data_IF_708335246621
#
_entry.id   IF_708335246621
#
_cell.length_a   1.000
_cell.length_b   1.000
_cell.length_c   1.000
_cell.angle_alpha   90.00
_cell.angle_beta   90.00
_cell.angle_gamma   90.00
#
_symmetry.space_group_name_H-M   'P 1'
#
loop_
_entity.id
_entity.type
_entity.pdbx_description
1 polymer ?
#
# COMPACT_ATOMS: atom_id res chain seq x y z
N UNK A 1 6.09 2.71 0.65
CA UNK A 1 6.06 3.84 -0.56
C UNK A 1 7.05 4.58 -0.76
N UNK A 2 6.99 4.93 -2.21
CA UNK A 2 8.21 5.80 -2.39
C UNK A 2 7.62 6.55 -3.45
N UNK A 3 7.91 7.96 -3.86
CA UNK A 3 7.59 8.97 -5.03
C UNK A 3 8.94 9.30 -5.29
N UNK A 4 8.57 9.85 -6.92
CA UNK A 4 9.93 10.38 -7.59
C UNK A 4 10.02 11.80 -7.76
N UNK A 5 10.60 12.43 -6.77
CA UNK A 5 11.12 14.52 -6.81
C UNK A 5 11.90 14.44 -7.96
N UNK A 6 10.99 14.95 -9.00
CA UNK A 6 11.82 15.05 -10.94
C UNK A 6 11.99 16.35 -10.47
N UNK A 7 12.17 17.46 -9.65
CA UNK A 7 13.20 18.50 -9.32
C UNK A 7 14.11 18.08 -9.10
N UNK A 8 14.26 17.54 -7.56
CA UNK A 8 15.66 16.86 -7.22
C UNK A 8 16.22 15.83 -7.31
N UNK A 9 15.47 15.22 -8.51
CA UNK A 9 15.91 13.50 -9.29
C UNK A 9 15.96 12.57 -8.16
N UNK A 10 15.12 12.47 -7.41
CA UNK A 10 15.63 10.91 -6.19
C UNK A 10 14.39 10.56 -5.61
N UNK A 11 14.48 9.51 -5.51
CA UNK A 11 13.17 8.37 -4.70
C UNK A 11 13.35 9.36 -3.37
N UNK A 12 11.98 9.54 -2.94
CA UNK A 12 11.33 10.12 -1.06
C UNK A 12 10.54 9.34 -1.16
N UNK A 13 10.91 9.05 0.41
CA UNK A 13 9.68 8.16 0.97
C UNK A 13 8.50 8.92 1.36
N UNK A 14 6.85 8.26 1.28
CA UNK A 14 6.08 8.73 1.65
C UNK A 14 6.14 9.15 3.18
N UNK A 15 5.84 10.25 3.89
CA UNK A 15 5.47 10.84 5.03
C UNK A 15 4.44 11.50 5.47
N UNK A 16 3.55 11.70 6.76
CA UNK A 16 3.00 11.93 7.41
C UNK A 16 2.97 13.65 7.01
N UNK A 17 1.84 14.38 7.27
CA UNK A 17 1.96 15.85 7.53
C UNK A 17 2.99 16.19 8.54
N UNK A 18 2.98 15.66 9.92
CA UNK A 18 3.93 15.71 10.75
C UNK A 18 5.11 15.25 10.69
N UNK A 19 5.72 14.76 9.03
CA UNK A 19 7.03 14.40 8.84
C UNK A 19 7.18 12.91 9.22
N UNK A 20 6.43 12.32 10.13
CA UNK A 20 6.79 11.15 10.27
C UNK A 20 6.65 10.06 9.17
N UNK A 21 7.28 8.99 9.10
CA UNK A 21 7.37 8.25 8.05
C UNK A 21 5.89 7.28 8.08
N UNK A 22 5.18 6.98 7.33
CA UNK A 22 4.10 6.15 7.26
C UNK A 22 4.24 4.54 7.07
N UNK A 23 4.19 3.57 7.53
CA UNK A 23 4.50 2.52 7.59
C UNK A 23 3.99 1.32 6.86
N UNK A 24 3.90 2.03 5.72
CA UNK A 24 3.37 1.22 4.55
C UNK A 24 4.94 0.53 3.42
N UNK A 25 5.22 -0.61 4.47
CA UNK A 25 6.39 -1.16 4.20
C UNK A 25 5.64 -2.98 3.32
N UNK A 26 6.54 -3.20 2.35
CA UNK A 26 5.78 -4.67 1.75
C UNK A 26 4.61 -4.60 1.00
N UNK A 27 4.28 -3.44 0.23
CA UNK A 27 3.45 -3.20 -0.66
C UNK A 27 3.08 -4.19 -1.29
N UNK A 28 2.08 -5.03 -1.56
CA UNK A 28 1.70 -5.96 -2.87
C UNK A 28 1.36 -4.52 -3.94
N UNK A 29 0.03 -4.24 -3.76
CA UNK A 29 -1.07 -3.60 -5.16
C UNK A 29 -0.87 -2.26 -4.49
N UNK A 30 -1.54 -1.00 -5.42
CA UNK A 30 -1.90 -0.44 -5.23
C UNK A 30 -2.23 0.48 -6.62
N UNK A 31 -3.36 1.62 -6.22
CA UNK A 31 -4.07 1.86 -6.97
C UNK A 31 -5.26 3.33 -6.78
N UNK A 32 -5.41 3.67 -7.66
CA UNK A 32 -6.15 5.16 -7.50
C UNK A 32 -7.64 4.21 -7.23
N UNK A 33 -8.32 5.10 -5.93
CA UNK A 33 -9.65 4.70 -5.28
C UNK A 33 -10.44 6.31 -4.94
N UNK A 34 -11.28 6.85 -5.84
CA UNK A 34 -12.43 8.00 -5.36
C UNK A 34 -11.39 9.44 -5.17
N UNK A 35 -10.47 9.34 -6.33
CA UNK A 35 -9.17 10.19 -5.78
C UNK A 35 -7.96 9.99 -4.08
N UNK A 36 -8.02 8.85 -3.80
CA UNK A 36 -7.41 8.74 -2.82
C UNK A 36 -6.26 7.69 -3.34
N UNK A 37 -5.43 6.95 -2.76
CA UNK A 37 -4.46 5.96 -2.99
C UNK A 37 -4.99 4.55 -2.28
N UNK A 38 -5.25 3.85 -2.80
CA UNK A 38 -5.67 2.80 -2.04
C UNK A 38 -3.94 1.41 -2.15
N UNK A 39 -3.96 1.37 -0.93
CA UNK A 39 -2.27 0.50 -0.22
C UNK A 39 -2.70 -0.69 -0.08
N UNK A 40 -2.29 -1.86 -0.85
CA UNK A 40 -2.65 -3.38 -0.35
C UNK A 40 -1.52 -3.86 0.07
N UNK A 41 -1.71 -4.36 1.57
CA UNK A 41 -0.40 -5.26 2.51
C UNK A 41 -0.95 -6.71 3.29
N UNK A 42 -0.23 -7.30 3.01
CA UNK A 42 -0.41 -8.82 4.34
C UNK A 42 0.34 -8.15 5.61
N UNK A 43 -0.85 -8.27 6.63
CA UNK A 43 -0.71 -8.38 7.61
C UNK A 43 0.62 -9.31 8.17
N UNK A 44 0.56 -10.29 7.87
CA UNK A 44 1.27 -11.52 8.18
C UNK A 44 2.45 -11.68 8.15
N UNK A 45 3.57 -12.06 8.60
CA UNK A 45 4.80 -11.51 8.65
C UNK A 45 5.27 -13.20 7.18
N UNK A 46 5.29 -12.96 6.19
CA UNK A 46 5.00 -14.07 5.03
C UNK A 46 6.11 -14.75 5.14
N UNK A 47 7.29 -14.33 5.89
CA UNK A 47 8.51 -15.18 6.07
C UNK A 47 8.80 -16.61 7.25
N UNK A 48 7.10 -16.18 7.73
CA UNK A 48 6.65 -17.44 9.12
C UNK A 48 5.44 -18.23 8.30
N UNK A 49 5.02 -17.94 7.52
CA UNK A 49 3.74 -18.89 7.01
C UNK A 49 4.04 -19.79 5.60
N UNK A 50 4.10 -20.65 7.10
CA UNK A 50 3.96 -22.39 5.96
C UNK A 50 2.83 -22.25 5.28
N UNK A 51 2.39 -23.01 3.80
CA UNK A 51 2.56 -22.87 2.81
C UNK A 51 0.66 -23.06 2.91
N UNK A 52 0.39 -23.93 3.93
CA UNK A 52 -0.60 -24.09 4.10
C UNK A 52 -2.18 -23.33 4.88
N UNK A 53 -1.65 -21.94 4.95
CA UNK A 53 -2.12 -21.19 5.69
C UNK A 53 -2.76 -19.87 4.72
N UNK A 54 -3.90 -19.23 5.22
CA UNK A 54 -4.65 -18.34 4.78
C UNK A 54 -3.86 -16.81 4.94
N UNK A 55 -3.44 -15.98 4.44
CA UNK A 55 -2.94 -14.25 4.70
C UNK A 55 -3.93 -13.46 4.34
N UNK A 56 -4.33 -12.59 5.46
CA UNK A 56 -5.18 -11.44 5.49
C UNK A 56 -4.33 -10.34 4.98
N UNK A 57 -4.97 -9.72 4.05
CA UNK A 57 -4.82 -8.33 2.69
C UNK A 57 -5.31 -7.07 4.03
N UNK A 58 -4.71 -6.22 4.41
CA UNK A 58 -5.11 -5.19 4.58
C UNK A 58 -4.96 -4.10 3.55
N UNK A 59 -6.09 -3.20 3.23
CA UNK A 59 -5.92 -2.09 2.66
C UNK A 59 -5.56 -0.77 3.72
N UNK A 60 -4.70 0.26 2.51
CA UNK A 60 -4.34 1.39 4.00
C UNK A 60 -5.38 2.23 2.42
N UNK A 61 -6.15 3.28 2.92
CA UNK A 61 -6.80 4.43 2.11
C UNK A 61 -5.90 5.69 3.17
N UNK A 62 -4.87 6.08 1.67
CA UNK A 62 -4.56 7.30 1.91
C UNK A 62 -4.84 8.51 1.06
N UNK A 63 -4.96 9.39 1.92
CA UNK A 63 -5.15 11.05 0.92
C UNK A 63 -3.94 11.32 0.71
N UNK A 64 -3.08 11.76 -0.60
CA UNK A 64 -1.94 12.41 -0.82
C UNK A 64 -2.13 14.35 -0.87
N UNK A 65 -1.18 14.71 -0.27
CA UNK A 65 -1.46 16.87 -0.22
C UNK A 65 -0.05 17.09 -0.80
N UNK A 66 -0.45 17.71 -1.22
CA UNK A 66 1.18 18.79 -1.27
C UNK A 66 1.61 19.83 -0.12
N UNK A 67 2.59 19.67 0.20
CA UNK A 67 3.01 20.66 1.57
C UNK A 67 4.78 21.34 0.90
N UNK A 68 4.42 22.75 0.58
CA UNK A 68 5.12 22.97 -0.43
C UNK A 68 5.65 22.50 -1.47
N UNK A 69 6.92 21.76 -1.79
CA UNK A 69 7.03 20.82 -2.77
C UNK A 69 7.32 19.41 -2.36
N UNK A 70 6.43 19.02 -1.16
CA UNK A 70 6.48 17.55 -1.07
C UNK A 70 5.37 16.63 -0.80
N UNK A 71 5.68 15.95 -1.13
CA UNK A 71 3.94 15.07 -0.97
C UNK A 71 4.08 14.47 -0.14
N UNK A 72 3.10 14.40 0.86
CA UNK A 72 2.34 14.22 1.96
C UNK A 72 1.60 13.17 2.01
N UNK A 73 1.08 12.36 2.78
CA UNK A 73 -0.02 11.65 2.62
C UNK A 73 -0.57 11.04 4.01
N UNK A 74 -2.02 11.28 4.45
CA UNK A 74 -2.63 10.64 5.55
C UNK A 74 -3.53 9.16 5.44
N UNK A 75 -3.49 8.43 6.48
CA UNK A 75 -4.60 7.36 6.46
C UNK A 75 -5.87 7.98 6.63
N UNK A 76 -6.62 7.30 5.77
CA UNK A 76 -8.10 8.19 6.17
C UNK A 76 -8.63 6.73 6.80
N UNK A 77 -7.90 5.59 6.47
CA UNK A 77 -8.91 4.32 6.90
C UNK A 77 -8.03 3.15 6.70
N UNK A 78 -8.05 2.15 7.36
CA UNK A 78 -7.13 0.93 7.35
C UNK A 78 -8.00 0.09 7.72
N UNK A 79 -8.30 -1.24 6.85
CA UNK A 79 -8.73 -2.49 7.77
C UNK A 79 -8.56 -3.56 6.85
N UNK A 80 -8.82 -5.13 7.12
CA UNK A 80 -8.78 -6.36 6.42
C UNK A 80 -9.84 -6.23 5.24
N UNK A 81 -9.52 -6.24 4.14
CA UNK A 81 -10.19 -6.39 3.15
C UNK A 81 -10.27 -7.83 2.39
N UNK A 82 -9.42 -8.65 2.29
CA UNK A 82 -9.03 -9.92 1.81
C UNK A 82 -8.24 -11.12 3.58
N UNK A 83 -9.24 -12.31 3.10
CA UNK A 83 -8.20 -13.59 3.48
C UNK A 83 -8.02 -14.43 2.13
N UNK A 84 -6.40 -14.53 1.71
CA UNK A 84 -6.76 -15.35 0.53
C UNK A 84 -5.54 -16.24 0.61
N UNK A 85 -6.08 -17.70 0.28
CA UNK A 85 -4.60 -18.71 0.79
C UNK A 85 -3.34 -18.30 0.34
N UNK A 86 -2.54 -19.05 1.14
CA UNK A 86 -1.21 -18.73 1.02
C UNK A 86 -0.67 -18.93 -0.38
N UNK A 87 -0.91 -20.21 -1.33
CA UNK A 87 -0.62 -20.56 -2.36
C UNK A 87 -1.32 -19.63 -3.72
N UNK A 88 -2.17 -19.01 -3.23
CA UNK A 88 -2.56 -17.77 -4.24
C UNK A 88 -2.38 -16.79 -4.02
N UNK A 89 -1.90 -16.23 -2.78
CA UNK A 89 -0.63 -14.97 -2.47
C UNK A 89 0.24 -14.41 -3.65
N UNK A 90 0.54 -15.78 -4.46
CA UNK A 90 1.22 -15.10 -5.65
C UNK A 90 0.70 -14.60 -7.03
N UNK A 91 -0.79 -15.05 -7.10
CA UNK A 91 -1.58 -14.27 -8.07
C UNK A 91 -2.48 -13.38 -7.94
N UNK A 92 -1.53 -12.31 -7.40
CA UNK A 92 -2.12 -10.94 -7.07
C UNK A 92 -1.62 -9.90 -8.42
N UNK A 93 -1.33 -10.52 -9.10
CA UNK A 93 -1.34 -10.10 -11.04
C UNK A 93 -2.83 -10.51 -11.34
N UNK A 94 -3.24 -10.93 -10.46
CA UNK A 94 -4.51 -10.96 -11.32
C UNK A 94 -5.76 -9.98 -11.69
N UNK A 95 -5.56 -8.95 -12.89
CA UNK A 95 -5.77 -7.87 -13.47
C UNK A 95 -7.73 -8.60 -13.18
N UNK A 96 -7.92 -7.22 -12.69
CA UNK A 96 -9.71 -7.60 -12.89
C UNK A 96 -10.50 -7.25 -14.67
N UNK A 97 -10.67 -8.38 -14.62
CA UNK A 97 -11.45 -8.45 -16.07
C UNK A 97 -12.39 -7.63 -15.96
N UNK A 98 -12.51 -6.67 -16.49
CA UNK A 98 -13.55 -5.90 -16.16
C UNK A 98 -15.06 -6.65 -17.20
N UNK A 99 -16.09 -6.06 -16.83
CA UNK A 99 -17.30 -6.81 -17.20
C UNK A 99 -17.38 -5.86 -18.82
#
# INVERSE_FOLDING_TARGET
LLWFDTKLNVWRRLVSRDGKQLSLLRVQAMGEYEGKLAVFKPLDNLDQINETKSVNVSMFLVTLDMVGEKICGTIEWSGVVATIPYSSYWCLHCLAVSD
#
